data_IF_661136594439
#
_entry.id   IF_661136594439
#
_cell.length_a   1.000
_cell.length_b   1.000
_cell.length_c   1.000
_cell.angle_alpha   90.00
_cell.angle_beta   90.00
_cell.angle_gamma   90.00
#
_symmetry.space_group_name_H-M   'P 1'
#
loop_
_entity.id
_entity.type
_entity.pdbx_description
1 polymer ?
#
# COMPACT_ATOMS: atom_id res chain seq x y z
N UNK A 1 -35.38 -36.36 23.89
CA UNK A 1 -34.54 -35.21 23.68
C UNK A 1 -33.73 -34.92 22.48
N UNK A 2 -34.16 -35.64 20.95
CA UNK A 2 -33.46 -35.32 19.68
C UNK A 2 -34.29 -34.01 18.71
N UNK A 3 -35.19 -33.60 18.91
CA UNK A 3 -36.03 -32.59 17.87
C UNK A 3 -35.28 -31.47 18.43
N UNK A 4 -35.01 -31.21 19.54
CA UNK A 4 -34.53 -29.98 19.64
C UNK A 4 -33.12 -29.05 19.25
N UNK A 5 -32.04 -30.68 18.87
CA UNK A 5 -31.02 -30.70 18.39
C UNK A 5 -31.22 -30.40 16.57
N UNK A 6 -32.06 -31.51 16.31
CA UNK A 6 -32.50 -31.38 14.83
C UNK A 6 -32.94 -29.82 14.33
N UNK A 7 -33.51 -29.11 14.88
CA UNK A 7 -34.20 -28.15 14.54
C UNK A 7 -33.31 -26.61 14.94
N UNK A 8 -31.65 -27.20 15.74
CA UNK A 8 -31.13 -26.27 15.80
C UNK A 8 -30.03 -26.64 14.60
N UNK A 9 -29.85 -27.64 14.24
CA UNK A 9 -28.76 -27.91 13.15
C UNK A 9 -29.62 -27.02 11.90
N UNK A 10 -31.27 -27.64 11.83
CA UNK A 10 -31.98 -26.82 10.49
C UNK A 10 -32.28 -25.47 10.12
N UNK A 11 -31.96 -24.39 11.68
CA UNK A 11 -31.86 -23.04 11.66
C UNK A 11 -30.20 -22.82 11.25
N UNK A 12 -29.31 -23.60 12.31
CA UNK A 12 -27.50 -23.06 11.25
C UNK A 12 -27.90 -23.44 9.87
N UNK A 13 -28.11 -24.60 9.18
CA UNK A 13 -28.16 -24.73 8.15
C UNK A 13 -28.73 -23.94 6.69
N UNK A 14 -30.24 -23.39 7.67
CA UNK A 14 -30.85 -21.98 6.59
C UNK A 14 -29.92 -21.09 6.96
N UNK A 15 -29.30 -20.66 8.32
CA UNK A 15 -28.66 -19.42 7.54
C UNK A 15 -27.23 -19.85 7.15
N UNK A 16 -26.76 -20.47 7.21
CA UNK A 16 -25.71 -21.24 6.18
C UNK A 16 -26.08 -21.01 4.60
N UNK A 17 -27.49 -21.36 4.71
CA UNK A 17 -27.36 -21.44 2.86
C UNK A 17 -27.88 -19.96 2.92
N UNK A 18 -28.30 -19.12 3.82
CA UNK A 18 -28.84 -17.72 3.46
C UNK A 18 -27.82 -16.69 3.09
N UNK A 19 -26.73 -17.09 4.26
CA UNK A 19 -25.65 -16.64 4.35
C UNK A 19 -24.88 -16.95 2.68
N UNK A 20 -24.49 -17.95 2.14
CA UNK A 20 -24.41 -18.59 1.10
C UNK A 20 -25.05 -18.11 -0.33
N UNK A 21 -25.98 -17.41 -0.35
CA UNK A 21 -26.88 -16.97 -1.20
C UNK A 21 -27.07 -15.46 -1.26
N UNK A 22 -26.68 -15.00 -0.14
CA UNK A 22 -26.84 -13.41 -0.19
C UNK A 22 -25.19 -13.41 -0.60
N UNK A 23 -24.12 -13.96 -0.31
CA UNK A 23 -22.80 -13.43 -0.46
C UNK A 23 -22.54 -13.06 -1.97
N UNK A 24 -23.17 -14.05 -2.97
CA UNK A 24 -22.95 -13.40 -4.54
C UNK A 24 -23.47 -12.65 -4.57
N UNK A 25 -24.90 -12.23 -4.48
CA UNK A 25 -25.49 -10.76 -4.36
C UNK A 25 -25.01 -9.65 -4.19
N UNK A 26 -24.20 -9.79 -2.63
CA UNK A 26 -23.89 -8.95 -1.98
C UNK A 26 -21.66 -8.53 -2.81
N UNK A 27 -21.61 -9.45 -3.32
CA UNK A 27 -20.26 -9.39 -4.25
C UNK A 27 -20.77 -9.06 -5.77
N UNK A 28 -21.60 -9.00 -6.15
CA UNK A 28 -22.24 -8.52 -7.19
C UNK A 28 -22.74 -7.09 -7.13
N UNK A 29 -23.74 -6.69 -6.40
CA UNK A 29 -23.85 -5.14 -5.60
C UNK A 29 -22.90 -4.05 -5.39
N UNK A 30 -21.77 -4.92 -4.94
CA UNK A 30 -20.56 -4.25 -4.27
C UNK A 30 -19.71 -3.69 -5.65
N UNK A 31 -19.55 -5.10 -6.84
CA UNK A 31 -19.07 -4.87 -8.02
C UNK A 31 -19.61 -3.31 -8.77
N UNK A 32 -20.90 -3.77 -9.02
CA UNK A 32 -21.68 -2.49 -9.63
C UNK A 32 -21.38 -0.73 -8.99
N UNK A 33 -21.22 -1.24 -7.36
CA UNK A 33 -21.06 -0.15 -6.42
C UNK A 33 -19.58 0.47 -7.51
N UNK A 34 -18.72 -0.41 -7.00
CA UNK A 34 -17.42 -0.43 -7.23
C UNK A 34 -16.99 0.40 -8.89
N UNK A 35 -17.48 -0.30 -9.65
CA UNK A 35 -17.93 0.46 -10.81
C UNK A 35 -18.32 1.89 -11.10
N UNK A 36 -19.31 2.35 -10.42
CA UNK A 36 -19.86 3.10 -10.18
C UNK A 36 -19.35 4.47 -9.53
N UNK A 37 -18.12 3.83 -8.57
CA UNK A 37 -17.56 4.43 -7.87
C UNK A 37 -16.01 5.12 -8.54
N UNK A 38 -15.44 4.61 -9.98
CA UNK A 38 -14.35 4.74 -10.48
C UNK A 38 -15.04 5.71 -11.13
N UNK A 39 -16.22 6.90 -11.94
CA UNK A 39 -16.70 7.34 -12.75
C UNK A 39 -17.12 8.77 -12.09
N UNK A 40 -16.60 8.47 -10.53
CA UNK A 40 -17.09 9.87 -9.76
C UNK A 40 -16.24 10.95 -8.92
N UNK A 41 -15.32 10.19 -8.73
CA UNK A 41 -13.78 10.58 -8.12
C UNK A 41 -12.96 11.81 -8.34
N UNK A 42 -13.22 12.56 -8.93
CA UNK A 42 -12.97 13.98 -9.37
C UNK A 42 -12.63 14.60 -8.29
N UNK A 43 -11.42 14.45 -7.13
CA UNK A 43 -10.72 15.15 -6.69
C UNK A 43 -10.77 16.50 -7.12
N UNK A 44 -10.83 17.72 -5.47
CA UNK A 44 -10.89 19.21 -5.80
C UNK A 44 -9.50 19.63 -6.89
N UNK A 45 -9.24 20.58 -7.78
CA UNK A 45 -8.76 21.18 -8.79
C UNK A 45 -7.33 20.91 -7.62
N UNK A 46 -6.28 20.70 -8.74
CA UNK A 46 -5.11 20.56 -7.88
C UNK A 46 -4.58 21.47 -7.11
N UNK A 47 -4.67 22.62 -7.58
CA UNK A 47 -4.70 23.69 -7.23
C UNK A 47 -5.26 24.50 -5.45
N UNK A 48 -6.44 23.95 -5.64
CA UNK A 48 -7.23 23.65 -4.25
C UNK A 48 -6.72 23.45 -3.38
N UNK A 49 -6.15 22.20 -3.23
CA UNK A 49 -5.12 21.89 -1.83
C UNK A 49 -3.87 21.75 -2.23
N UNK A 50 -3.28 21.63 -3.61
CA UNK A 50 -1.66 21.62 -3.37
C UNK A 50 -1.10 22.82 -3.99
N UNK A 51 0.00 23.09 -3.46
CA UNK A 51 0.63 24.19 -3.61
C UNK A 51 2.65 24.15 -4.16
N UNK A 52 3.04 24.28 -5.18
CA UNK A 52 4.57 23.81 -4.94
C UNK A 52 5.14 24.38 -4.66
N UNK A 53 4.97 25.82 -4.96
CA UNK A 53 5.56 27.25 -4.60
C UNK A 53 6.19 27.54 -2.97
N UNK A 54 5.28 26.66 -2.42
CA UNK A 54 5.90 26.73 -1.11
C UNK A 54 6.81 25.98 -0.43
N UNK A 55 7.51 25.24 -1.07
CA UNK A 55 8.80 24.40 -1.06
C UNK A 55 9.34 24.50 -2.69
N UNK A 56 9.92 25.51 -2.78
CA UNK A 56 11.14 26.11 -3.81
C UNK A 56 12.69 24.98 -3.93
N UNK A 57 12.48 24.75 -2.67
CA UNK A 57 13.70 24.02 -2.25
C UNK A 57 13.94 22.65 -2.84
N UNK A 58 13.12 22.13 -3.26
CA UNK A 58 12.96 20.48 -4.04
C UNK A 58 11.90 20.51 -4.93
N UNK A 59 12.30 19.82 -5.48
CA UNK A 59 11.17 18.79 -6.60
C UNK A 59 9.59 18.63 -6.19
N UNK A 60 8.84 19.32 -6.55
CA UNK A 60 7.35 19.48 -5.94
C UNK A 60 6.33 19.11 -6.44
N UNK A 61 7.10 18.64 -8.07
CA UNK A 61 6.03 18.29 -9.09
C UNK A 61 6.95 18.09 -10.81
N UNK A 62 6.39 16.52 -10.82
CA UNK A 62 7.16 15.86 -11.82
C UNK A 62 6.85 16.45 -13.19
N UNK A 63 7.56 15.68 -14.47
CA UNK A 63 7.18 16.67 -15.37
C UNK A 63 6.12 15.69 -16.01
N UNK A 64 5.66 14.97 -16.09
CA UNK A 64 3.91 14.19 -15.99
C UNK A 64 2.57 14.92 -15.18
N UNK A 65 3.15 16.34 -14.55
CA UNK A 65 2.20 16.63 -13.47
C UNK A 65 2.04 16.12 -12.07
N UNK A 66 2.30 14.94 -11.57
CA UNK A 66 2.00 14.58 -10.63
C UNK A 66 2.51 15.38 -9.53
N UNK A 67 2.27 15.60 -8.46
CA UNK A 67 2.42 16.43 -7.29
C UNK A 67 3.11 15.45 -6.47
N UNK A 68 4.75 16.03 -5.91
CA UNK A 68 5.34 15.16 -5.08
C UNK A 68 5.02 15.90 -3.44
N UNK A 69 4.21 15.42 -3.15
CA UNK A 69 3.76 15.37 -1.33
C UNK A 69 4.79 15.81 -0.48
N UNK A 70 5.64 16.79 0.08
CA UNK A 70 6.49 17.24 0.94
C UNK A 70 5.46 18.15 2.20
N UNK A 71 5.67 18.19 3.24
CA UNK A 71 5.70 19.24 4.07
C UNK A 71 5.36 20.79 3.69
N UNK A 72 4.22 21.16 4.26
CA UNK A 72 3.99 22.73 3.47
C UNK A 72 3.55 22.49 1.98
N UNK A 73 2.87 21.78 1.30
CA UNK A 73 2.52 21.98 -0.11
C UNK A 73 1.12 21.21 0.09
N UNK A 74 0.99 20.95 1.01
CA UNK A 74 -1.02 20.65 0.56
C UNK A 74 -1.16 21.10 1.84
N UNK A 75 -2.73 21.31 1.76
CA UNK A 75 -3.88 21.85 2.17
C UNK A 75 -4.73 20.63 2.63
N UNK A 76 -4.36 19.97 3.61
CA UNK A 76 -5.60 18.77 4.19
C UNK A 76 -6.47 19.35 4.63
N UNK A 77 -7.44 19.96 4.81
CA UNK A 77 -8.60 20.56 5.41
C UNK A 77 -9.35 20.30 4.19
N UNK A 78 -8.96 20.47 2.59
CA UNK A 78 -9.25 20.89 1.60
C UNK A 78 -9.63 19.56 1.41
N UNK A 79 -8.65 18.58 1.43
CA UNK A 79 -8.96 17.24 0.90
C UNK A 79 -10.19 16.33 2.17
N UNK A 80 -10.15 17.12 3.75
CA UNK A 80 -10.86 16.64 4.17
C UNK A 80 -12.09 16.58 4.65
N UNK A 81 -12.51 18.05 4.05
CA UNK A 81 -13.34 18.04 3.69
C UNK A 81 -14.67 17.62 2.40
N UNK A 82 -13.82 17.38 1.37
CA UNK A 82 -13.81 16.42 0.36
C UNK A 82 -14.35 14.44 0.79
N UNK A 83 -13.19 14.57 1.01
CA UNK A 83 -13.33 12.77 1.47
C UNK A 83 -13.99 12.33 2.57
N UNK A 84 -13.86 13.15 3.52
CA UNK A 84 -15.52 13.02 4.47
C UNK A 84 -16.86 12.90 4.27
N UNK A 85 -17.15 13.22 2.75
CA UNK A 85 -18.20 13.78 2.41
C UNK A 85 -18.69 12.17 1.53
N UNK A 86 -17.56 11.65 0.75
CA UNK A 86 -17.35 10.32 0.26
C UNK A 86 -17.54 9.23 1.50
N UNK A 87 -17.34 9.48 2.59
CA UNK A 87 -17.01 8.43 3.54
C UNK A 87 -16.12 7.07 2.81
N UNK A 88 -14.67 7.27 2.79
CA UNK A 88 -14.35 6.68 2.55
C UNK A 88 -13.57 5.34 3.36
N UNK A 89 -13.17 4.91 2.88
CA UNK A 89 -12.27 3.35 3.94
C UNK A 89 -11.15 3.25 3.08
N UNK A 90 -10.14 3.36 3.54
CA UNK A 90 -8.40 3.12 3.53
C UNK A 90 -7.76 1.62 4.30
N UNK A 91 -7.58 0.92 3.10
CA UNK A 91 -6.87 -0.04 3.30
C UNK A 91 -5.40 0.04 3.71
N UNK A 92 -4.63 -0.52 4.61
CA UNK A 92 -3.59 -0.97 5.20
C UNK A 92 -3.08 -2.03 5.23
N UNK A 93 -2.14 -2.99 4.23
CA UNK A 93 -1.98 -4.22 4.14
C UNK A 93 -0.30 -4.04 4.93
N UNK A 94 -0.11 -5.00 5.52
CA UNK A 94 1.35 -5.28 6.01
C UNK A 94 1.35 -6.94 5.75
N UNK A 95 2.87 -7.18 4.94
CA UNK A 95 3.48 -8.53 5.32
C UNK A 95 4.17 -9.05 6.56
N UNK A 96 3.35 -9.54 7.49
CA UNK A 96 4.72 -9.85 8.25
C UNK A 96 5.13 -11.98 8.44
N UNK A 97 5.90 -11.58 7.37
CA UNK A 97 6.63 -13.36 7.21
C UNK A 97 8.09 -13.22 7.82
N UNK A 98 8.25 -14.60 7.91
CA UNK A 98 9.93 -14.78 8.55
C UNK A 98 9.78 -14.48 9.90
N UNK A 99 11.37 -14.18 9.95
CA UNK A 99 11.89 -13.63 11.51
C UNK A 99 11.27 -12.41 12.46
N UNK A 100 10.48 -11.67 11.68
CA UNK A 100 9.64 -10.84 12.31
C UNK A 100 9.08 -10.92 13.43
N UNK A 101 9.14 -10.31 14.56
CA UNK A 101 8.98 -10.06 16.20
C UNK A 101 7.43 -10.01 16.18
N UNK A 102 6.65 -10.50 17.14
CA UNK A 102 5.51 -9.93 17.64
C UNK A 102 5.09 -7.82 18.27
N UNK A 103 6.61 -7.92 18.66
CA UNK A 103 6.85 -6.87 19.25
C UNK A 103 7.38 -6.00 17.63
N UNK A 104 7.61 -5.90 16.58
CA UNK A 104 7.46 -5.13 15.79
C UNK A 104 6.27 -4.62 15.14
N UNK A 105 5.44 -6.04 14.81
CA UNK A 105 4.18 -6.17 14.27
C UNK A 105 2.97 -5.27 14.89
N UNK A 106 3.34 -5.04 16.82
CA UNK A 106 2.97 -4.51 17.79
C UNK A 106 3.22 -3.01 17.77
N UNK A 107 4.13 -2.52 17.51
CA UNK A 107 4.97 -1.18 17.14
C UNK A 107 4.48 -0.28 16.61
N UNK A 108 4.77 -1.28 14.92
CA UNK A 108 4.31 -0.78 13.44
C UNK A 108 2.71 -0.35 13.59
N UNK A 109 1.86 -1.45 14.28
CA UNK A 109 0.34 -1.02 14.28
C UNK A 109 0.08 0.23 15.19
N UNK A 110 0.87 0.26 16.42
CA UNK A 110 0.20 0.55 17.37
C UNK A 110 0.37 2.65 16.46
N UNK A 111 1.79 2.36 16.06
CA UNK A 111 2.29 3.84 15.30
C UNK A 111 1.07 4.05 13.98
N UNK A 112 0.57 3.42 13.56
CA UNK A 112 -0.18 3.22 12.47
C UNK A 112 -1.93 3.49 12.89
N UNK A 113 -2.11 2.79 14.08
CA UNK A 113 -3.82 3.56 14.96
C UNK A 113 -3.36 4.98 14.90
N UNK A 114 -2.05 5.30 15.42
CA UNK A 114 -2.43 6.71 16.02
C UNK A 114 -1.68 8.19 14.78
N UNK A 115 -1.28 7.68 13.45
CA UNK A 115 -0.87 8.77 12.59
C UNK A 115 -1.39 8.56 11.61
N UNK A 116 -1.77 6.87 11.42
CA UNK A 116 -2.31 6.99 9.55
C UNK A 116 -3.77 6.64 9.35
N UNK A 117 -4.12 8.01 8.86
CA UNK A 117 -5.13 7.89 8.23
C UNK A 117 -6.47 8.44 9.20
N UNK A 118 -5.86 9.44 10.27
CA UNK A 118 -6.46 9.63 11.49
C UNK A 118 -8.04 10.41 11.07
N UNK A 119 -9.22 10.16 11.64
CA UNK A 119 -10.35 10.84 11.51
C UNK A 119 -11.30 9.70 10.35
N UNK A 120 -10.65 8.80 9.48
CA UNK A 120 -11.10 7.70 8.83
C UNK A 120 -11.43 6.78 9.24
N UNK A 121 -12.53 5.88 7.91
CA UNK A 121 -12.68 4.31 8.47
C UNK A 121 -11.20 3.67 7.64
N UNK A 122 -10.59 3.08 8.82
CA UNK A 122 -9.60 1.80 8.94
C UNK A 122 -9.40 0.40 8.95
N UNK A 123 -8.92 -0.36 7.77
CA UNK A 123 -9.02 -1.64 7.54
C UNK A 123 -7.67 -1.74 7.46
N UNK A 124 -6.95 -2.47 8.66
CA UNK A 124 -5.46 -3.28 8.93
C UNK A 124 -5.84 -4.58 8.41
N UNK A 125 -5.01 -4.93 7.13
CA UNK A 125 -4.81 -6.62 6.55
C UNK A 125 -3.22 -6.95 7.15
N UNK A 126 -3.04 -7.72 7.93
CA UNK A 126 -2.07 -8.12 8.34
C UNK A 126 -2.22 -9.74 7.46
N UNK A 127 -1.03 -10.05 6.65
CA UNK A 127 -0.66 -10.97 6.26
C UNK A 127 0.59 -11.56 7.29
N UNK A 128 0.36 -13.12 7.71
CA UNK A 128 1.20 -13.74 8.15
C UNK A 128 0.99 -15.30 7.80
N UNK A 129 2.08 -15.54 7.71
CA UNK A 129 2.35 -17.26 8.17
C UNK A 129 1.94 -18.05 9.15
N UNK A 130 2.02 -16.89 10.52
CA UNK A 130 2.24 -17.30 11.93
C UNK A 130 1.20 -16.91 12.84
N UNK A 131 -0.18 -17.57 12.52
CA UNK A 131 -1.22 -17.12 13.14
C UNK A 131 -1.20 -16.65 14.68
N UNK A 132 -0.83 -17.81 14.95
CA UNK A 132 -0.45 -17.70 16.86
C UNK A 132 0.65 -16.43 17.27
N UNK A 133 1.46 -15.75 16.34
CA UNK A 133 2.33 -14.98 16.64
C UNK A 133 1.78 -13.53 17.04
N UNK A 134 0.28 -13.00 16.50
CA UNK A 134 -0.66 -12.41 16.27
C UNK A 134 -0.35 -11.79 17.91
N UNK A 135 0.04 -10.00 18.13
CA UNK A 135 -0.11 -9.29 19.35
C UNK A 135 -1.88 -9.41 19.66
N UNK A 136 -2.16 -9.09 21.06
CA UNK A 136 -3.12 -8.16 21.16
C UNK A 136 -3.03 -6.59 20.84
N UNK A 137 -4.03 -6.18 20.11
CA UNK A 137 -4.16 -5.00 19.21
C UNK A 137 -5.63 -4.50 20.10
N UNK A 138 -5.02 -2.96 20.37
CA UNK A 138 -6.52 -2.37 21.03
C UNK A 138 -6.57 -1.23 20.00
N UNK A 139 -7.59 -0.94 19.36
CA UNK A 139 -7.50 0.22 18.08
C UNK A 139 -7.91 1.42 18.72
N UNK A 140 -8.20 2.30 18.03
CA UNK A 140 -8.76 3.45 18.42
C UNK A 140 -10.16 3.53 17.33
N UNK A 141 -10.64 4.34 17.57
CA UNK A 141 -12.38 4.92 16.42
C UNK A 141 -11.77 4.58 15.04
N UNK A 142 -12.37 4.24 14.40
CA UNK A 142 -13.01 3.62 13.47
C UNK A 142 -11.46 3.21 12.06
N UNK A 143 -11.38 2.25 13.31
CA UNK A 143 -9.95 1.20 12.85
C UNK A 143 -10.63 -0.24 13.69
N UNK A 144 -10.24 -0.92 12.34
CA UNK A 144 -10.43 -2.10 12.65
C UNK A 144 -9.13 -3.26 11.74
N UNK A 145 -8.72 -4.57 12.28
CA UNK A 145 -8.16 -5.12 11.63
C UNK A 145 -8.62 -6.45 11.53
N UNK A 146 -8.15 -7.07 9.75
CA UNK A 146 -8.28 -8.45 9.55
C UNK A 146 -6.89 -9.38 9.36
N UNK A 147 -6.82 -10.80 9.79
CA UNK A 147 -5.52 -11.51 9.46
C UNK A 147 -5.99 -12.24 8.22
N UNK A 148 -4.71 -12.06 7.52
CA UNK A 148 -4.75 -12.76 6.20
C UNK A 148 -3.61 -14.20 6.24
N UNK A 149 -4.25 -15.12 6.33
CA UNK A 149 -3.13 -16.16 6.15
C UNK A 149 -2.68 -16.32 5.47
N UNK A 150 -1.08 -16.32 5.50
CA UNK A 150 -0.14 -16.73 3.91
C UNK A 150 0.64 -18.29 4.02
N UNK A 151 0.44 -18.83 3.00
CA UNK A 151 0.84 -20.05 3.23
C UNK A 151 2.52 -19.82 3.94
N UNK A 152 2.73 -21.07 4.35
CA UNK A 152 3.94 -21.53 5.39
C UNK A 152 4.86 -21.30 4.20
N UNK A 153 5.91 -20.79 4.29
CA UNK A 153 7.11 -20.87 3.34
C UNK A 153 8.34 -21.72 3.30
N UNK A 154 9.25 -22.19 2.61
CA UNK A 154 10.38 -23.14 3.15
C UNK A 154 11.50 -21.61 3.64
N UNK A 155 12.11 -22.06 4.21
CA UNK A 155 13.04 -20.79 5.08
C UNK A 155 14.37 -20.33 3.65
N UNK A 156 14.55 -20.75 3.00
CA UNK A 156 15.66 -20.71 2.03
C UNK A 156 14.82 -19.59 0.98
N UNK A 157 14.12 -19.45 0.46
CA UNK A 157 13.84 -18.78 -0.80
C UNK A 157 13.27 -17.09 -0.67
N UNK A 158 13.25 -16.25 -1.33
CA UNK A 158 12.26 -15.24 -1.24
C UNK A 158 11.32 -15.57 -1.12
N UNK A 159 10.13 -15.22 -0.47
CA UNK A 159 9.22 -15.22 -0.05
C UNK A 159 8.06 -13.57 -0.76
N UNK A 160 8.80 -13.13 -1.30
CA UNK A 160 7.93 -11.93 -1.59
C UNK A 160 6.86 -11.99 -3.02
N UNK A 161 7.13 -13.27 -3.83
CA UNK A 161 6.93 -13.50 -5.14
C UNK A 161 5.56 -14.15 -5.07
N UNK A 162 5.30 -15.17 -3.93
CA UNK A 162 4.50 -16.13 -2.98
C UNK A 162 3.85 -14.73 -2.28
N UNK A 163 4.13 -14.13 -1.76
CA UNK A 163 3.39 -13.06 -0.59
C UNK A 163 2.65 -12.07 -1.60
N UNK A 164 3.17 -11.56 -2.87
CA UNK A 164 2.26 -11.06 -4.24
C UNK A 164 1.02 -11.80 -4.90
N UNK A 165 1.30 -13.16 -4.88
CA UNK A 165 0.39 -13.80 -5.32
C UNK A 165 -0.12 -13.93 -4.43
N UNK A 166 -0.70 -14.26 -3.03
CA UNK A 166 -1.33 -14.31 -2.06
C UNK A 166 -2.41 -12.71 -1.91
N UNK A 167 -1.37 -11.81 -1.58
CA UNK A 167 -1.92 -10.43 -1.79
C UNK A 167 -3.13 -10.28 -2.85
N UNK A 168 -2.53 -10.44 -4.31
CA UNK A 168 -3.59 -10.39 -5.56
C UNK A 168 -4.41 -11.03 -5.01
N UNK A 169 -4.49 -12.45 -4.85
CA UNK A 169 -5.68 -13.00 -4.64
C UNK A 169 -6.77 -12.23 -3.57
N UNK A 170 -6.49 -11.83 -2.12
CA UNK A 170 -6.88 -11.18 -1.59
C UNK A 170 -7.75 -9.99 -1.98
N UNK A 171 -7.09 -9.11 -2.36
CA UNK A 171 -7.40 -7.98 -3.30
C UNK A 171 -8.66 -8.19 -4.20
N UNK A 172 -8.24 -9.28 -5.29
CA UNK A 172 -9.33 -9.69 -6.02
C UNK A 172 -10.68 -10.39 -5.33
N UNK A 173 -11.06 -10.91 -4.15
CA UNK A 173 -11.88 -11.54 -3.89
C UNK A 173 -12.29 -10.83 -2.30
N UNK A 174 -11.83 -10.10 -1.93
CA UNK A 174 -12.03 -9.46 -0.91
C UNK A 174 -11.87 -8.26 -0.77
N UNK A 175 -10.42 -7.22 -0.92
CA UNK A 175 -10.25 -6.06 -0.37
C UNK A 175 -10.56 -4.69 -1.63
N UNK A 176 -10.26 -5.65 -2.78
CA UNK A 176 -11.05 -4.32 -3.64
C UNK A 176 -12.72 -4.11 -3.37
N UNK A 177 -13.63 -4.70 -2.23
CA UNK A 177 -14.84 -4.14 -2.07
C UNK A 177 -15.03 -3.91 -0.41
N UNK A 178 -13.90 -3.68 0.11
CA UNK A 178 -14.12 -3.22 1.26
C UNK A 178 -13.65 -1.56 1.64
N UNK A 179 -12.12 -1.41 0.10
CA UNK A 179 -11.81 -0.23 0.68
C UNK A 179 -11.68 0.72 -0.74
N UNK A 180 -11.82 1.71 -0.76
CA UNK A 180 -11.60 2.97 -1.47
C UNK A 180 -9.94 3.44 -1.98
N UNK A 181 -8.88 3.05 -1.27
CA UNK A 181 -7.63 3.38 -1.59
C UNK A 181 -6.39 2.00 -0.87
N UNK A 182 -5.72 1.60 -0.90
CA UNK A 182 -4.63 0.56 -0.15
C UNK A 182 -3.52 0.97 -0.24
N UNK A 183 -2.88 0.71 0.49
CA UNK A 183 -1.28 0.83 1.05
C UNK A 183 -1.06 -0.69 1.11
N UNK A 184 0.05 -0.67 0.78
CA UNK A 184 0.97 -2.48 0.88
C UNK A 184 1.93 -1.49 1.68
N UNK A 185 2.77 -2.14 2.61
CA UNK A 185 3.82 -1.46 3.49
C UNK A 185 4.42 -2.40 3.97
N UNK A 186 5.79 -2.25 4.20
CA UNK A 186 6.88 -2.90 5.01
C UNK A 186 6.73 -2.92 6.57
N UNK A 187 7.30 -3.73 7.22
CA UNK A 187 6.82 -3.98 8.57
C UNK A 187 7.81 -3.19 9.21
N UNK A 188 8.81 -2.97 8.71
CA UNK A 188 10.22 -2.39 9.62
C UNK A 188 9.60 -0.94 9.68
N UNK A 189 8.84 -0.18 9.63
CA UNK A 189 8.70 1.12 9.86
C UNK A 189 7.97 1.24 10.70
N UNK A 190 8.06 2.91 11.67
CA UNK A 190 7.05 3.37 12.52
C UNK A 190 6.98 4.84 11.96
N UNK A 191 5.35 5.15 12.25
CA UNK A 191 4.86 6.06 11.97
C UNK A 191 4.80 6.96 13.10
N UNK A 192 5.71 8.50 13.14
CA UNK A 192 5.92 9.06 13.65
C UNK A 192 5.30 10.60 14.03
N UNK A 193 5.01 10.78 12.93
CA UNK A 193 3.89 12.23 12.62
C UNK A 193 2.17 11.47 11.34
N UNK A 194 1.33 12.09 11.01
CA UNK A 194 0.25 12.01 10.46
C UNK A 194 1.19 11.88 9.22
N UNK A 195 0.03 10.66 8.78
CA UNK A 195 0.44 10.37 7.27
C UNK A 195 -1.34 10.15 6.74
N UNK A 196 -1.69 11.27 5.82
CA UNK A 196 -3.07 11.81 5.58
C UNK A 196 -3.70 11.61 4.57
N UNK A 197 -4.68 11.82 4.15
CA UNK A 197 -5.73 11.95 2.66
C UNK A 197 -4.51 12.81 1.49
N UNK A 198 -3.67 13.30 2.20
CA UNK A 198 -2.73 13.84 1.25
C UNK A 198 -1.69 13.01 0.52
N UNK A 199 -1.79 11.66 1.03
CA UNK A 199 -1.45 10.64 0.29
C UNK A 199 -1.69 9.79 -0.65
N UNK A 200 -3.32 9.89 -0.69
CA UNK A 200 -4.73 9.25 -1.58
C UNK A 200 -4.10 9.61 -3.23
N UNK A 201 -4.03 8.32 -4.05
CA UNK A 201 -4.34 9.00 -5.43
C UNK A 201 -4.59 7.61 -6.26
N UNK A 202 -4.57 7.28 -7.09
CA UNK A 202 -4.69 6.30 -8.34
C UNK A 202 -3.68 5.42 -8.24
N UNK A 203 -2.73 5.91 -8.38
CA UNK A 203 -1.08 5.43 -7.94
C UNK A 203 -0.41 5.79 -6.99
N UNK A 204 0.64 5.25 -5.93
CA UNK A 204 1.20 6.44 -4.81
C UNK A 204 2.52 5.55 -5.45
N UNK A 205 3.44 6.34 -5.00
CA UNK A 205 4.59 6.00 -5.26
C UNK A 205 5.34 6.40 -4.03
N UNK A 206 6.41 5.81 -3.30
CA UNK A 206 7.67 6.51 -2.27
C UNK A 206 8.58 6.64 -3.00
N UNK A 207 9.23 7.89 -2.77
CA UNK A 207 10.45 7.84 -3.39
C UNK A 207 11.88 7.89 -1.97
N UNK A 208 12.71 7.00 -2.57
CA UNK A 208 13.75 6.46 -2.14
C UNK A 208 14.85 7.25 -1.15
N UNK A 209 14.83 7.05 0.09
CA UNK A 209 15.41 8.52 1.06
C UNK A 209 17.15 8.42 0.77
N UNK A 210 17.76 7.51 0.38
CA UNK A 210 18.92 7.13 -0.39
C UNK A 210 19.27 7.88 -1.71
N UNK A 211 18.17 7.63 -2.52
CA UNK A 211 18.65 8.20 -3.67
C UNK A 211 17.66 9.43 -4.47
N UNK A 212 16.88 10.19 -3.63
CA UNK A 212 15.86 11.30 -3.96
C UNK A 212 16.92 12.30 -5.04
N UNK A 213 18.42 12.20 -4.02
CA UNK A 213 18.93 13.50 -4.52
C UNK A 213 19.69 13.02 -5.50
N UNK A 214 20.04 12.34 -5.95
CA UNK A 214 20.58 11.71 -6.81
C UNK A 214 19.97 11.65 -8.30
N UNK A 215 21.05 11.52 -9.53
CA UNK A 215 20.32 11.80 -11.09
C UNK A 215 20.75 10.29 -11.48
N UNK A 216 19.58 9.53 -12.16
CA UNK A 216 18.88 8.53 -12.96
C UNK A 216 20.16 7.56 -13.42
N UNK A 217 21.31 8.08 -13.52
CA UNK A 217 22.53 7.39 -13.89
C UNK A 217 23.02 6.86 -12.95
N UNK A 218 22.94 7.17 -11.91
CA UNK A 218 22.87 6.76 -10.42
C UNK A 218 22.78 5.80 -9.41
N UNK A 219 21.42 5.76 -9.75
CA UNK A 219 20.60 4.99 -9.38
C UNK A 219 20.63 3.41 -9.57
N UNK A 220 20.76 2.72 -8.30
CA UNK A 220 20.70 1.41 -8.82
C UNK A 220 19.39 0.46 -9.26
N UNK A 221 19.22 0.84 -10.76
CA UNK A 221 17.88 0.30 -11.53
C UNK A 221 19.15 -1.36 -11.80
N UNK A 222 17.99 -2.46 -12.08
CA UNK A 222 18.41 -3.37 -12.52
C UNK A 222 18.83 -2.88 -13.74
N UNK A 223 20.11 -3.32 -14.91
CA UNK A 223 20.99 -3.07 -15.56
C UNK A 223 20.97 -3.98 -16.69
N UNK A 224 21.02 -5.45 -16.25
CA UNK A 224 21.00 -6.40 -16.97
C UNK A 224 20.21 -6.47 -18.15
N UNK A 225 20.38 -6.07 -19.30
CA UNK A 225 19.32 -5.73 -20.67
C UNK A 225 18.25 -7.30 -20.82
N UNK A 226 18.74 -8.10 -20.34
CA UNK A 226 17.81 -9.72 -20.50
C UNK A 226 16.79 -9.38 -19.20
N UNK A 227 16.65 -8.66 -18.09
CA UNK A 227 16.00 -8.46 -17.00
C UNK A 227 14.55 -7.96 -17.60
N UNK A 228 13.41 -8.49 -17.88
CA UNK A 228 12.21 -7.59 -17.27
C UNK A 228 12.18 -6.34 -16.35
N UNK A 229 13.33 -6.14 -15.49
CA UNK A 229 13.29 -5.23 -14.73
C UNK A 229 14.36 -3.78 -15.34
N UNK A 230 14.95 -4.32 -16.07
CA UNK A 230 15.56 -3.71 -17.05
C UNK A 230 15.72 -2.06 -17.11
N UNK A 231 16.93 -1.51 -16.84
CA UNK A 231 16.12 0.28 -16.95
C UNK A 231 17.68 0.72 -17.46
N UNK A 232 17.58 1.12 -18.82
CA UNK A 232 19.28 1.64 -19.16
C UNK A 232 19.53 2.89 -18.44
N UNK A 233 20.71 2.76 -18.74
CA UNK A 233 21.30 4.33 -18.03
C UNK A 233 21.09 5.26 -18.54
N UNK A 234 20.92 6.54 -18.18
CA UNK A 234 20.11 7.83 -18.24
C UNK A 234 18.77 7.70 -18.57
N UNK A 235 18.07 6.56 -18.36
CA UNK A 235 16.55 6.27 -18.56
C UNK A 235 16.28 6.41 -16.84
N UNK A 236 15.02 6.48 -16.35
CA UNK A 236 14.44 6.81 -15.11
C UNK A 236 14.00 8.18 -14.48
N UNK A 237 13.12 8.28 -14.01
CA UNK A 237 12.56 9.77 -13.13
C UNK A 237 13.10 9.81 -12.13
N UNK A 238 12.63 9.04 -10.65
CA UNK A 238 13.25 8.63 -10.12
C UNK A 238 13.57 7.34 -9.40
N UNK A 239 13.88 6.69 -8.23
CA UNK A 239 14.08 5.86 -7.46
C UNK A 239 13.31 5.37 -6.48
N UNK A 240 12.44 4.74 -6.26
CA UNK A 240 11.03 4.80 -6.09
C UNK A 240 11.63 3.42 -4.51
N UNK A 241 10.98 3.68 -3.86
CA UNK A 241 11.16 2.80 -2.41
C UNK A 241 10.17 1.37 -2.06
N UNK A 242 10.28 0.50 -2.42
CA UNK A 242 9.29 -0.77 -2.52
C UNK A 242 8.67 -1.09 -1.17
N UNK A 243 9.00 0.02 -0.09
CA UNK A 243 8.74 -0.79 0.99
C UNK A 243 6.97 0.57 1.39
N UNK A 244 6.81 1.04 0.49
CA UNK A 244 5.55 2.12 0.20
C UNK A 244 5.29 1.97 -1.25
N UNK A 245 4.14 1.43 -1.01
CA UNK A 245 3.02 1.50 -2.16
C UNK A 245 1.41 1.68 -2.01
N UNK A 246 0.68 2.65 -2.90
CA UNK A 246 -0.03 2.92 -2.65
C UNK A 246 -1.11 3.39 -3.69
N UNK A 247 -2.85 3.09 -3.99
CA UNK A 247 -3.20 3.17 -4.94
C UNK A 247 -5.00 2.80 -4.48
N UNK A 248 -5.33 2.82 -5.51
CA UNK A 248 -6.86 2.19 -5.53
C UNK A 248 -5.96 0.62 -6.10
N UNK A 249 -7.40 0.09 -5.55
CA UNK A 249 -7.52 -1.56 -5.30
C UNK A 249 -6.71 -2.21 -7.09
N UNK A 250 -7.46 -1.75 -7.62
CA UNK A 250 -7.42 -2.06 -8.90
C UNK A 250 -5.53 -1.68 -9.73
N UNK A 251 -5.11 -0.24 -9.31
CA UNK A 251 -4.01 -0.30 -9.18
C UNK A 251 -2.71 -0.58 -8.97
N UNK A 252 -3.56 -1.24 -7.79
CA UNK A 252 -2.16 -1.90 -6.93
C UNK A 252 -2.01 -3.28 -7.62
N UNK A 253 -3.51 -3.81 -7.75
CA UNK A 253 -3.91 -5.24 -8.70
C UNK A 253 -2.83 -5.26 -10.29
N UNK A 254 -2.82 -4.03 -10.71
CA UNK A 254 -2.23 -4.49 -12.03
C UNK A 254 -0.87 -3.75 -12.07
N UNK A 255 0.13 -3.58 -11.02
CA UNK A 255 1.49 -3.30 -10.70
C UNK A 255 1.49 -4.87 -9.87
N UNK A 256 0.93 -5.60 -9.39
CA UNK A 256 1.28 -7.21 -8.65
C UNK A 256 0.80 -8.13 -9.87
N UNK A 257 -0.25 -8.11 -10.76
CA UNK A 257 -0.10 -8.61 -12.43
C UNK A 257 1.39 -8.71 -12.93
N UNK A 258 1.91 -7.48 -12.82
CA UNK A 258 2.86 -7.11 -14.02
C UNK A 258 4.12 -7.22 -12.76
N UNK A 259 4.39 -7.40 -11.87
CA UNK A 259 5.84 -7.60 -11.13
C UNK A 259 5.76 -9.32 -11.38
N UNK A 260 4.40 -10.45 -11.04
CA UNK A 260 4.27 -11.78 -11.32
C UNK A 260 5.02 -11.79 -12.65
N UNK A 261 4.25 -11.23 -13.58
CA UNK A 261 5.00 -11.93 -14.86
C UNK A 261 6.63 -11.71 -15.01
N UNK A 262 7.10 -10.19 -14.83
CA UNK A 262 8.33 -10.20 -14.43
C UNK A 262 9.17 -11.06 -13.92
N UNK A 263 8.92 -11.32 -12.97
CA UNK A 263 9.57 -12.43 -12.05
C UNK A 263 9.57 -13.85 -13.04
N UNK A 264 8.60 -14.11 -13.35
CA UNK A 264 8.15 -15.61 -14.51
C UNK A 264 9.39 -14.62 -15.38
N UNK A 265 9.18 -14.00 -16.16
CA UNK A 265 10.21 -13.77 -17.14
C UNK A 265 11.39 -13.63 -16.90
N UNK A 266 12.10 -13.27 -15.76
CA UNK A 266 13.79 -13.05 -15.07
C UNK A 266 13.83 -14.52 -15.05
N UNK A 267 12.66 -15.36 -14.44
CA UNK A 267 13.34 -16.83 -13.97
C UNK A 267 13.40 -17.77 -15.11
N UNK A 268 12.42 -17.71 -16.35
CA UNK A 268 13.20 -18.08 -17.74
C UNK A 268 14.50 -18.12 -18.10
N UNK A 269 14.87 -16.39 -17.71
CA UNK A 269 15.77 -16.30 -18.07
C UNK A 269 16.83 -16.61 -17.45
N UNK A 270 17.06 -17.07 -16.17
CA UNK A 270 18.20 -17.36 -15.27
C UNK A 270 18.46 -16.15 -14.40
N UNK A 271 17.41 -15.36 -14.59
CA UNK A 271 17.70 -14.01 -13.64
C UNK A 271 17.02 -14.30 -12.24
N UNK A 272 17.24 -13.22 -11.40
CA UNK A 272 16.60 -12.89 -10.04
C UNK A 272 17.19 -11.68 -10.38
N UNK A 273 16.04 -10.56 -9.79
CA UNK A 273 15.78 -9.42 -9.93
C UNK A 273 14.57 -9.33 -8.83
N UNK A 274 15.04 -8.03 -7.58
CA UNK A 274 14.71 -7.90 -7.02
C UNK A 274 12.73 -7.13 -6.98
N UNK A 275 12.17 -7.34 -6.16
CA UNK A 275 10.96 -6.66 -6.05
C UNK A 275 10.96 -4.97 -6.52
N UNK A 276 11.76 -4.63 -5.94
CA UNK A 276 12.36 -3.16 -5.92
C UNK A 276 12.84 -3.10 -7.34
N UNK A 277 13.40 -3.55 -8.14
CA UNK A 277 13.95 -3.32 -9.23
C UNK A 277 12.54 -3.60 -10.09
N UNK A 278 11.91 -4.29 -10.22
CA UNK A 278 10.56 -4.37 -11.06
C UNK A 278 9.60 -3.22 -11.05
N UNK A 279 9.32 -2.92 -9.68
CA UNK A 279 8.55 -1.63 -8.68
C UNK A 279 9.13 -0.59 -9.74
N UNK A 280 10.71 -0.16 -9.82
CA UNK A 280 11.06 1.17 -10.35
C UNK A 280 10.81 0.82 -12.20
N UNK A 281 10.80 -0.16 -12.49
CA UNK A 281 10.54 -0.64 -13.80
C UNK A 281 8.76 -0.41 -14.34
N UNK A 282 8.10 -1.27 -13.39
CA UNK A 282 6.70 -0.62 -13.39
C UNK A 282 6.54 0.94 -13.66
N UNK A 283 7.26 1.77 -12.60
CA UNK A 283 6.24 3.25 -12.43
C UNK A 283 7.42 3.88 -13.86
N UNK A 284 8.53 3.04 -14.21
CA UNK A 284 8.50 4.11 -15.13
C UNK A 284 7.70 4.22 -16.33
N UNK A 285 7.27 3.00 -16.82
CA UNK A 285 6.44 2.57 -17.77
C UNK A 285 4.83 3.58 -17.33
N UNK A 286 4.68 3.53 -16.17
CA UNK A 286 3.19 3.51 -15.83
C UNK A 286 3.35 4.74 -14.33
N UNK A 287 3.44 5.58 -14.96
CA UNK A 287 3.62 7.13 -14.08
C UNK A 287 3.00 7.29 -12.80
N UNK A 288 2.92 7.38 -11.77
CA UNK A 288 2.45 7.26 -10.59
C UNK A 288 1.79 8.93 -10.50
N UNK A 289 0.27 8.78 -9.69
CA UNK A 289 0.14 10.16 -10.03
C UNK A 289 -0.11 10.47 -8.70
N UNK A 290 0.59 10.01 -7.83
CA UNK A 290 0.77 10.87 -6.27
C UNK A 290 2.64 10.27 -5.53
N UNK A 291 3.40 11.44 -5.97
CA UNK A 291 4.65 11.08 -5.32
C UNK A 291 4.59 10.84 -3.83
N UNK A 292 5.05 10.17 -3.30
CA UNK A 292 5.73 10.20 -1.55
C UNK A 292 6.89 11.21 -1.53
N UNK A 293 7.48 12.67 -1.09
CA UNK A 293 8.65 12.85 -0.58
C UNK A 293 9.71 11.86 0.26
N UNK A 294 10.70 11.72 0.87
CA UNK A 294 12.00 10.97 1.90
C UNK A 294 10.79 11.20 3.15
N UNK A 295 9.96 12.31 3.44
CA UNK A 295 9.48 12.50 4.81
C UNK A 295 8.80 11.17 5.06
N UNK A 296 8.27 10.67 4.40
CA UNK A 296 7.14 9.62 4.52
C UNK A 296 8.10 8.07 4.52
N UNK A 297 9.09 7.93 4.58
CA UNK A 297 9.89 7.13 4.15
C UNK A 297 11.06 7.23 4.92
N UNK A 298 11.73 7.85 6.00
CA UNK A 298 13.51 8.21 5.85
C UNK A 298 13.92 7.03 7.08
N UNK A 299 15.15 7.03 6.60
CA UNK A 299 16.54 6.48 7.58
C UNK A 299 17.08 6.82 8.33
N UNK A 300 16.75 6.80 9.11
CA UNK A 300 17.10 7.36 10.53
C UNK A 300 18.94 7.66 10.81
N UNK A 301 19.74 6.66 10.09
CA UNK A 301 21.07 6.41 10.03
C UNK A 301 21.20 7.62 9.39
N UNK A 302 20.44 8.69 8.43
CA UNK A 302 20.89 9.79 7.79
C UNK A 302 21.24 10.82 8.84
N UNK A 303 22.20 11.75 8.82
CA UNK A 303 21.88 13.01 8.89
C UNK A 303 21.07 13.81 8.36
N UNK A 304 19.59 13.90 9.01
CA UNK A 304 19.31 14.96 8.53
C UNK A 304 19.04 16.28 7.47
N UNK A 305 18.68 16.63 6.32
CA UNK A 305 18.88 17.63 5.47
C UNK A 305 17.73 18.49 5.91
N UNK A 306 18.04 19.90 5.24
CA UNK A 306 16.82 20.69 5.68
C UNK A 306 15.83 20.86 5.39
N UNK A 307 15.83 20.13 3.81
CA UNK A 307 14.64 19.70 3.02
C UNK A 307 14.03 19.34 3.67
N UNK A 308 14.09 18.44 4.93
CA UNK A 308 13.56 17.19 5.29
C UNK A 308 12.48 17.40 6.47
N UNK A 309 11.74 18.02 6.46
CA UNK A 309 11.17 19.21 7.85
C UNK A 309 10.41 18.21 8.46
N UNK A 310 9.54 16.78 8.10
CA UNK A 310 9.11 16.62 9.22
C UNK A 310 9.41 14.84 9.04
N UNK A 311 10.06 14.13 9.87
CA UNK A 311 9.50 12.45 9.56
C UNK A 311 8.24 12.11 9.78
N UNK A 312 7.83 11.57 8.70
CA UNK A 312 6.48 11.24 9.07
C UNK A 312 6.18 9.55 9.01
N UNK A 313 7.20 9.06 8.42
CA UNK A 313 7.71 7.62 9.08
C UNK A 313 9.15 7.23 9.07
N UNK A 314 9.85 6.76 10.24
CA UNK A 314 11.09 6.67 9.83
C UNK A 314 11.37 4.40 10.06
N UNK A 315 12.30 4.29 9.26
CA UNK A 315 13.00 2.97 9.42
C UNK A 315 12.69 2.26 10.69
N UNK A 316 12.90 1.04 11.05
CA UNK A 316 13.07 0.46 12.29
C UNK A 316 14.53 0.12 11.83
N UNK A 317 15.95 -0.19 13.27
CA UNK A 317 17.01 -0.70 12.81
C UNK A 317 17.01 -2.27 13.12
#
# INVERSE_FOLDING_TARGET
>A
MNYKREMLLLILLALLLALYKHHPRIKDHLQKIHACWNDHLEEPPLSAWFNPKKRPDVIATTDWLAPVIWEGTYNRQVLDKYYKRLNITIGLAVLATGNFTKRSLKHFIKSADKYFMVGYNVIFYISTDNIYNQPYLELGPLRSFKTLRLPNGDNYQDCTPRNMKTMKSKIMHHIQYEVNFLFIMAMNQIFKKDFGVETLGKSVAQLHAWWYFKKPKDFPYERRAKSAASIAFGEGDFYYHSAIIGGTPSNILAFINQYLKGITDDSTNKLDSTYESHLNKYLLINKPTRVLSPEYNWDPKFKTPPQIKHIKIAWQP
#
